data_IF_661037830664
#
_entry.id   IF_661037830664
#
_cell.length_a   1.000
_cell.length_b   1.000
_cell.length_c   1.000
_cell.angle_alpha   90.00
_cell.angle_beta   90.00
_cell.angle_gamma   90.00
#
_symmetry.space_group_name_H-M   'P 1'
#
loop_
_entity.id
_entity.type
_entity.pdbx_description
1 polymer ?
#
# COMPACT_ATOMS: atom_id res chain seq x y z
N UNK A 1 -16.27 -10.75 5.43
CA UNK A 1 -14.63 -10.20 5.62
C UNK A 1 -13.77 -10.58 5.23
N UNK A 2 -12.93 -9.86 4.79
CA UNK A 2 -11.59 -9.75 4.29
C UNK A 2 -10.61 -10.90 4.67
N UNK A 3 -9.47 -11.75 3.79
CA UNK A 3 -8.54 -12.09 4.57
C UNK A 3 -7.23 -11.30 4.16
N UNK A 4 -6.32 -11.03 5.49
CA UNK A 4 -5.54 -10.01 5.36
C UNK A 4 -4.13 -11.11 5.80
N UNK A 5 -3.42 -10.88 4.66
CA UNK A 5 -1.39 -10.76 5.33
C UNK A 5 -1.29 -10.06 5.64
N UNK A 6 -0.03 -10.58 6.38
CA UNK A 6 0.35 -9.53 7.24
C UNK A 6 2.12 -9.30 7.18
N UNK A 7 2.78 -8.14 7.01
CA UNK A 7 4.49 -8.54 7.12
C UNK A 7 4.48 -7.47 8.35
N UNK A 8 4.87 -8.28 9.27
CA UNK A 8 5.48 -7.19 10.64
C UNK A 8 7.37 -7.10 10.40
N UNK A 9 7.73 -7.39 9.51
CA UNK A 9 9.34 -6.31 9.42
C UNK A 9 9.53 -5.64 8.70
N UNK A 10 10.61 -4.49 9.20
CA UNK A 10 10.65 -3.13 8.16
C UNK A 10 11.35 -3.05 7.47
N UNK A 11 12.39 -4.15 7.73
CA UNK A 11 13.47 -4.65 6.66
C UNK A 11 13.86 -5.18 5.52
N UNK A 12 14.75 -4.69 4.32
CA UNK A 12 15.45 -5.26 3.62
C UNK A 12 15.31 -6.12 3.62
N UNK A 13 14.58 -7.63 2.41
CA UNK A 13 14.49 -8.62 1.94
C UNK A 13 13.54 -9.14 3.42
N UNK A 14 12.55 -8.51 3.97
CA UNK A 14 11.24 -8.98 4.72
C UNK A 14 10.43 -9.27 3.56
N UNK A 15 9.74 -10.25 3.92
CA UNK A 15 8.71 -10.36 2.38
C UNK A 15 7.58 -11.11 3.50
N UNK A 16 6.45 -11.46 2.76
CA UNK A 16 5.18 -12.05 3.15
C UNK A 16 5.10 -13.48 2.82
N UNK A 17 6.01 -13.79 2.08
CA UNK A 17 5.80 -15.31 1.33
C UNK A 17 4.52 -15.28 0.71
N UNK A 18 4.12 -16.65 -0.04
CA UNK A 18 2.59 -16.31 -1.12
C UNK A 18 1.71 -16.05 -0.42
N UNK A 19 0.80 -15.08 -0.36
CA UNK A 19 -0.35 -14.23 0.10
C UNK A 19 -1.26 -15.27 -0.37
N UNK A 20 -2.56 -14.79 0.59
CA UNK A 20 -3.78 -15.23 0.21
C UNK A 20 -4.78 -13.93 -0.14
N UNK A 21 -5.52 -14.70 -0.63
CA UNK A 21 -6.64 -13.45 -1.54
C UNK A 21 -7.76 -13.45 -0.47
N UNK A 22 -8.64 -12.63 -0.57
CA UNK A 22 -9.29 -11.69 0.09
C UNK A 22 -10.60 -13.19 0.31
N UNK A 23 -10.47 -14.21 -0.12
CA UNK A 23 -11.36 -14.94 -0.15
C UNK A 23 -10.48 -16.24 1.29
N UNK A 24 -9.11 -16.55 1.00
CA UNK A 24 -8.61 -17.31 1.78
C UNK A 24 -8.08 -18.15 1.25
N UNK A 25 -7.71 -18.15 -0.54
CA UNK A 25 -6.94 -19.23 -1.29
C UNK A 25 -5.64 -18.48 -1.60
N UNK A 26 -4.57 -19.06 -1.34
CA UNK A 26 -3.48 -19.39 -1.75
C UNK A 26 -3.02 -18.49 -3.10
N UNK A 27 -2.22 -17.35 -3.55
CA UNK A 27 -1.81 -17.35 -4.61
C UNK A 27 0.03 -17.08 -4.96
N UNK A 28 0.09 -17.23 -6.25
CA UNK A 28 1.61 -16.99 -6.51
C UNK A 28 1.96 -15.06 -6.03
N UNK A 29 1.38 -14.03 -5.77
CA UNK A 29 1.70 -13.08 -5.85
C UNK A 29 1.95 -12.53 -3.95
N UNK A 30 3.23 -12.15 -4.27
CA UNK A 30 4.10 -12.24 -2.78
C UNK A 30 4.55 -10.37 -2.62
N UNK A 31 4.79 -9.67 -1.36
CA UNK A 31 5.32 -8.33 -1.34
C UNK A 31 7.14 -8.64 -0.37
N UNK A 32 8.00 -7.93 -0.80
CA UNK A 32 8.92 -7.85 -0.47
C UNK A 32 9.30 -6.33 -0.61
N UNK A 33 10.21 -6.03 0.93
CA UNK A 33 10.64 -4.94 1.04
C UNK A 33 12.49 -4.85 0.50
N UNK A 34 12.36 -4.15 -0.70
CA UNK A 34 13.88 -3.51 -0.89
C UNK A 34 14.30 -3.07 -0.24
N UNK A 35 14.35 -1.66 -0.69
CA UNK A 35 14.58 -0.16 0.81
C UNK A 35 13.61 -0.56 1.90
N UNK A 36 14.28 -0.41 3.20
CA UNK A 36 13.58 -0.32 4.32
C UNK A 36 12.91 0.53 4.64
N UNK A 37 11.78 0.77 5.57
CA UNK A 37 11.37 1.60 6.68
C UNK A 37 11.83 1.81 7.63
N UNK A 38 11.41 2.84 8.68
CA UNK A 38 12.37 2.77 9.93
C UNK A 38 11.45 2.08 11.17
N UNK A 39 10.11 1.64 10.45
CA UNK A 39 9.74 0.64 11.86
C UNK A 39 8.35 0.77 11.49
N UNK A 40 7.62 0.44 12.77
CA UNK A 40 6.21 -0.30 12.56
C UNK A 40 5.66 0.52 13.76
N UNK A 41 4.89 0.98 13.51
CA UNK A 41 3.33 1.99 14.74
C UNK A 41 2.09 1.45 14.34
N UNK A 42 1.07 1.39 16.23
CA UNK A 42 -0.12 1.23 15.86
C UNK A 42 -0.47 2.12 16.18
N UNK A 43 -0.43 3.06 16.01
CA UNK A 43 -1.29 4.24 16.36
C UNK A 43 -2.56 4.98 15.80
N UNK A 44 -2.71 3.97 14.34
CA UNK A 44 -4.14 4.78 13.54
C UNK A 44 -5.34 4.02 14.07
N UNK A 45 -6.70 4.28 13.07
CA UNK A 45 -7.21 4.15 13.72
C UNK A 45 -7.94 2.64 14.11
N UNK A 46 -8.64 2.51 14.87
CA UNK A 46 -9.14 1.24 15.17
C UNK A 46 -10.39 0.84 14.36
N UNK A 47 -11.20 1.87 13.71
CA UNK A 47 -12.45 1.60 13.19
C UNK A 47 -12.22 2.10 11.55
N UNK A 48 -12.16 1.77 10.49
CA UNK A 48 -11.90 2.40 9.05
C UNK A 48 -13.55 2.35 8.90
N UNK A 49 -13.78 3.22 8.10
CA UNK A 49 -15.08 3.13 7.26
C UNK A 49 -14.92 3.74 5.49
N UNK A 50 -13.68 3.12 5.45
CA UNK A 50 -13.17 2.89 4.03
C UNK A 50 -14.02 1.67 3.36
N UNK A 51 -14.30 1.24 2.05
CA UNK A 51 -14.63 -0.44 1.67
C UNK A 51 -13.68 -1.45 1.62
N UNK A 52 -12.26 -1.06 2.17
CA UNK A 52 -11.28 -2.62 2.26
C UNK A 52 -11.36 -3.17 3.37
N UNK A 53 -12.59 -3.20 3.76
CA UNK A 53 -13.07 -4.06 5.23
C UNK A 53 -11.91 -4.24 5.83
N UNK A 54 -11.39 -3.67 6.88
CA UNK A 54 -9.84 -3.80 7.63
C UNK A 54 -10.45 -4.22 9.13
N UNK A 55 -10.13 -5.13 9.31
CA UNK A 55 -10.11 -5.23 11.46
C UNK A 55 -9.22 -4.29 12.11
N UNK A 56 -9.28 -3.99 13.39
CA UNK A 56 -8.68 -3.14 13.72
C UNK A 56 -6.76 -2.72 14.19
N UNK A 57 -6.76 -4.21 13.92
CA UNK A 57 -5.36 -4.80 13.89
C UNK A 57 -4.36 -4.54 12.74
N UNK A 58 -5.28 -4.52 11.51
CA UNK A 58 -4.51 -4.19 10.06
C UNK A 58 -4.91 -1.99 10.00
N UNK A 59 -6.13 -1.79 10.34
CA UNK A 59 -6.41 -0.38 10.27
C UNK A 59 -5.61 0.75 11.39
N UNK A 60 -4.89 0.18 12.13
CA UNK A 60 -4.41 0.91 13.12
C UNK A 60 -2.64 0.84 12.90
N UNK A 61 -2.52 -0.18 11.76
CA UNK A 61 -0.89 -0.73 12.15
C UNK A 61 -0.20 0.35 10.69
N UNK A 62 1.07 0.51 10.91
CA UNK A 62 1.72 1.33 9.75
C UNK A 62 3.22 1.11 9.58
N UNK A 63 3.85 0.61 8.50
CA UNK A 63 4.94 0.98 8.64
C UNK A 63 5.13 2.53 8.47
N UNK A 64 6.72 3.16 8.99
CA UNK A 64 6.51 4.67 9.00
C UNK A 64 8.19 4.84 8.49
N UNK A 65 8.58 5.58 7.87
CA UNK A 65 10.01 6.48 7.46
C UNK A 65 10.31 7.62 7.16
N UNK A 66 11.52 7.97 6.98
CA UNK A 66 11.71 9.53 6.69
C UNK A 66 12.53 9.41 5.43
N UNK A 67 12.98 8.89 5.22
CA UNK A 67 14.17 8.28 3.74
C UNK A 67 12.98 7.42 2.97
N UNK A 68 13.05 7.47 1.10
CA UNK A 68 12.18 6.88 0.86
C UNK A 68 12.62 5.65 0.81
N UNK A 69 11.01 4.87 0.57
CA UNK A 69 11.25 2.83 1.17
C UNK A 69 10.64 2.53 -0.09
N UNK A 70 10.71 1.51 -0.61
CA UNK A 70 10.46 0.51 -1.73
C UNK A 70 9.58 -1.04 -1.29
N UNK A 71 8.75 -1.40 -1.95
CA UNK A 71 8.33 -2.80 -1.89
C UNK A 71 8.17 -3.39 -3.99
N UNK A 72 8.94 -4.38 -3.74
CA UNK A 72 8.27 -5.64 -4.83
C UNK A 72 7.23 -6.55 -4.73
N UNK A 73 6.17 -6.15 -5.65
CA UNK A 73 5.02 -7.18 -5.83
C UNK A 73 5.43 -8.03 -6.79
N UNK A 74 5.32 -9.14 -6.46
CA UNK A 74 5.89 -10.44 -8.00
C UNK A 74 4.81 -11.27 -7.80
N UNK A 75 5.33 -12.06 -8.58
CA UNK A 75 4.36 -13.59 -8.67
C UNK A 75 2.56 -13.01 -9.48
N UNK A 76 2.82 -11.54 -10.09
CA UNK A 76 1.97 -11.00 -11.18
C UNK A 76 1.97 -11.42 -12.69
N UNK A 77 1.15 -11.84 -13.26
CA UNK A 77 0.82 -11.74 -14.39
C UNK A 77 1.45 -10.76 -15.28
N UNK A 78 2.77 -11.11 -15.76
CA UNK A 78 3.27 -10.69 -17.06
C UNK A 78 1.91 -9.51 -18.06
N UNK A 79 2.11 -8.31 -18.29
CA UNK A 79 1.51 -7.79 -18.97
C UNK A 79 0.10 -7.08 -18.37
N UNK A 80 -0.38 -8.13 -17.82
CA UNK A 80 -1.79 -7.95 -16.98
C UNK A 80 -1.62 -6.54 -16.32
N UNK A 81 -2.76 -5.83 -15.72
CA UNK A 81 -3.08 -4.58 -15.49
C UNK A 81 -3.61 -4.52 -14.32
N UNK A 82 -3.01 -3.71 -13.32
CA UNK A 82 -3.55 -4.10 -11.71
C UNK A 82 -4.03 -2.90 -11.06
N UNK A 83 -4.91 -2.79 -10.75
CA UNK A 83 -5.95 -1.41 -9.25
C UNK A 83 -4.92 -1.50 -8.18
N UNK A 84 -4.55 -0.67 -7.57
CA UNK A 84 -3.88 -0.78 -6.23
C UNK A 84 -4.83 0.55 -5.38
N UNK A 85 -4.91 0.11 -3.96
CA UNK A 85 -5.53 0.79 -3.45
C UNK A 85 -4.48 0.90 -2.21
N UNK A 86 -4.34 1.90 -1.64
CA UNK A 86 -3.85 2.33 -0.05
C UNK A 86 -4.58 3.01 0.90
N UNK A 87 -4.18 2.36 2.26
CA UNK A 87 -4.41 3.11 3.67
C UNK A 87 -3.58 3.18 4.35
N UNK A 88 -3.64 4.28 5.08
CA UNK A 88 -2.58 4.51 6.28
C UNK A 88 -3.26 5.31 7.21
N UNK A 89 -3.35 5.34 8.61
CA UNK A 89 -3.39 5.95 9.50
C UNK A 89 -2.71 6.20 10.52
N UNK A 90 -2.69 7.81 11.18
CA UNK A 90 -2.24 7.78 11.95
C UNK A 90 -2.86 9.01 13.38
N UNK A 91 -3.74 8.26 14.53
CA UNK A 91 -5.17 9.14 15.02
C UNK A 91 -3.77 10.14 15.91
N UNK A 92 -4.67 10.95 15.96
CA UNK A 92 -4.21 12.31 17.14
C UNK A 92 -3.00 13.05 16.72
N UNK A 93 -2.40 12.96 15.76
CA UNK A 93 -1.55 13.90 15.08
C UNK A 93 -2.04 15.39 14.60
N UNK A 94 -1.11 15.98 14.62
CA UNK A 94 -1.57 17.56 14.64
C UNK A 94 -0.82 18.33 13.30
N UNK A 95 0.24 17.77 12.38
CA UNK A 95 0.59 17.64 11.46
C UNK A 95 0.05 17.29 9.91
N UNK A 96 0.67 17.47 9.08
CA UNK A 96 0.12 16.89 7.37
C UNK A 96 1.23 16.01 7.16
N UNK A 97 1.03 14.35 7.35
CA UNK A 97 1.97 13.65 7.04
C UNK A 97 1.71 13.11 5.41
N UNK A 98 1.22 14.08 4.93
CA UNK A 98 1.44 13.25 3.04
C UNK A 98 2.39 12.15 2.82
N UNK A 99 1.67 11.34 2.15
CA UNK A 99 2.82 10.30 2.17
C UNK A 99 2.40 9.95 0.36
N UNK A 100 3.29 9.82 -0.38
CA UNK A 100 3.00 9.57 -2.02
C UNK A 100 3.44 7.88 -2.61
N UNK A 101 2.33 7.15 -3.03
CA UNK A 101 2.69 5.84 -2.93
C UNK A 101 2.56 6.26 -5.02
N UNK A 102 4.09 5.66 -5.54
CA UNK A 102 4.01 5.61 -7.10
C UNK A 102 4.57 3.79 -7.12
N UNK A 103 3.46 4.10 -8.16
CA UNK A 103 4.02 2.25 -8.53
C UNK A 103 4.22 2.20 -9.90
N UNK A 104 5.34 1.29 -9.98
CA UNK A 104 5.76 1.22 -11.63
C UNK A 104 5.81 -0.53 -12.00
N UNK A 105 5.43 -0.52 -13.15
CA UNK A 105 5.67 -1.81 -13.70
C UNK A 105 6.29 -1.26 -15.22
N UNK A 106 5.10 -1.89 -16.43
CA UNK A 106 5.27 -1.35 -17.55
C UNK A 106 5.40 0.41 -17.81
N UNK A 107 4.29 0.78 -17.23
CA UNK A 107 3.69 2.03 -16.99
C UNK A 107 3.73 2.25 -15.27
N UNK A 108 3.99 3.59 -15.25
CA UNK A 108 3.61 4.08 -14.04
C UNK A 108 2.06 5.53 -13.24
N UNK A 109 2.46 5.45 -12.02
CA UNK A 109 1.24 6.08 -12.11
C UNK A 109 1.17 6.20 -10.05
N UNK A 110 0.67 7.03 -9.88
CA UNK A 110 1.20 7.53 -8.13
C UNK A 110 -0.55 8.02 -7.65
N UNK A 111 -0.45 8.58 -6.72
CA UNK A 111 -1.09 8.74 -5.53
C UNK A 111 -0.94 9.50 -4.33
N UNK A 112 -1.72 10.09 -3.55
CA UNK A 112 -1.46 10.77 -2.46
C UNK A 112 -2.21 10.52 -0.99
N UNK A 113 -2.11 10.41 -0.35
CA UNK A 113 -2.72 10.45 1.09
C UNK A 113 -2.08 11.11 2.47
N UNK A 114 -3.09 11.72 2.91
CA UNK A 114 -2.72 12.35 4.16
C UNK A 114 -3.04 11.54 5.48
N UNK A 115 -2.62 10.49 5.73
CA UNK A 115 -2.55 9.73 7.47
C UNK A 115 -3.09 10.27 8.23
N UNK A 116 -2.82 11.19 8.59
CA UNK A 116 -3.11 12.63 9.67
C UNK A 116 -4.95 12.07 10.10
N UNK A 117 -5.49 11.34 11.16
CA UNK A 117 -6.18 11.30 11.68
C UNK A 117 -7.18 10.98 10.81
N UNK A 118 -6.58 10.20 9.87
CA UNK A 118 -7.45 9.35 8.38
C UNK A 118 -8.19 8.44 9.30
N UNK A 119 -9.79 8.27 9.14
CA UNK A 119 -10.38 7.27 9.71
C UNK A 119 -11.33 6.35 8.07
N UNK A 120 -11.45 7.33 6.78
CA UNK A 120 -12.11 7.38 5.57
C UNK A 120 -11.82 6.92 4.47
N UNK A 121 -10.06 7.83 3.84
CA UNK A 121 -9.45 8.11 2.53
C UNK A 121 -8.68 6.82 2.45
N UNK A 122 -8.84 6.46 1.28
CA UNK A 122 -7.51 5.62 0.21
C UNK A 122 -7.14 6.21 -0.79
N UNK A 123 -6.05 6.03 -0.94
CA UNK A 123 -4.83 6.17 -2.09
C UNK A 123 -5.43 5.10 -2.90
N UNK A 124 -5.94 5.25 -4.54
CA UNK A 124 -5.94 4.54 -5.59
C UNK A 124 -5.25 4.84 -6.90
N UNK A 125 -4.20 3.91 -7.15
CA UNK A 125 -3.76 4.06 -8.56
C UNK A 125 -4.22 2.90 -9.62
N UNK A 126 -4.99 3.27 -10.62
CA UNK A 126 -5.52 1.92 -11.38
C UNK A 126 -4.67 1.98 -12.74
N UNK A 127 -4.32 0.65 -13.16
CA UNK A 127 -4.04 0.38 -14.55
C UNK A 127 -2.68 0.05 -14.82
N UNK A 128 -1.75 -0.44 -13.35
CA UNK A 128 -0.71 -0.27 -13.34
C UNK A 128 -0.33 -1.76 -14.35
N UNK A 129 0.33 -2.06 -15.28
CA UNK A 129 0.77 -3.01 -15.89
C UNK A 129 2.05 -3.78 -15.39
N UNK A 130 1.79 -4.71 -14.85
CA UNK A 130 2.99 -5.73 -14.31
C UNK A 130 3.96 -5.87 -15.72
N UNK A 131 5.26 -5.77 -14.73
CA UNK A 131 6.75 -6.30 -16.07
C UNK A 131 6.29 -7.26 -16.89
N UNK A 132 7.85 -7.51 -17.70
CA UNK A 132 7.98 -9.04 -18.08
C UNK A 132 8.10 -10.19 -17.07
N UNK A 133 8.40 -9.25 -16.00
CA UNK A 133 8.81 -10.79 -14.73
C UNK A 133 7.55 -10.72 -13.92
N UNK A 134 6.74 -10.40 -13.92
CA UNK A 134 5.05 -10.26 -13.28
C UNK A 134 4.85 -9.14 -12.05
N UNK A 135 6.18 -8.17 -11.99
CA UNK A 135 6.50 -7.07 -10.93
C UNK A 135 5.81 -6.47 -11.14
N UNK A 136 5.49 -5.19 -9.95
CA UNK A 136 5.17 -4.27 -9.72
C UNK A 136 6.18 -3.46 -8.79
N UNK A 137 6.70 -2.52 -8.73
CA UNK A 137 7.34 -1.85 -7.93
C UNK A 137 6.61 -0.42 -6.98
N UNK A 138 6.52 -0.76 -5.93
CA UNK A 138 6.16 0.56 -4.96
C UNK A 138 7.01 1.10 -4.19
N UNK A 139 6.89 2.99 -4.37
CA UNK A 139 7.90 3.68 -3.76
C UNK A 139 7.17 4.50 -2.99
N UNK A 140 7.79 4.40 -1.59
CA UNK A 140 6.67 5.21 -0.71
C UNK A 140 7.57 6.65 -0.57
N UNK A 141 7.34 7.85 -0.16
CA UNK A 141 7.93 8.95 -0.10
C UNK A 141 6.71 9.93 0.92
N UNK A 142 7.41 10.99 1.22
CA UNK A 142 6.70 12.32 2.25
C UNK A 142 6.26 12.68 0.75
N UNK A 143 5.28 13.23 0.67
CA UNK A 143 4.42 14.64 -0.49
C UNK A 143 4.58 15.58 0.11
N UNK A 144 4.62 16.84 -1.21
CA UNK A 144 5.07 18.14 -1.09
C UNK A 144 4.32 19.00 0.34
N UNK A 145 3.23 18.44 0.19
CA UNK A 145 2.35 18.94 1.58
C UNK A 145 2.50 18.28 2.80
N UNK A 146 3.47 17.17 2.96
CA UNK A 146 4.04 16.87 4.21
C UNK A 146 4.75 17.75 5.30
N UNK A 147 4.57 18.42 6.50
CA UNK A 147 4.75 19.19 7.58
C UNK A 147 5.12 18.73 8.35
N UNK A 148 5.62 17.34 8.55
CA UNK A 148 6.07 17.06 9.81
C UNK A 148 7.43 17.49 9.86
N UNK A 149 8.08 17.35 11.25
CA UNK A 149 9.13 18.30 11.42
C UNK A 149 10.33 16.94 10.74
N UNK A 150 9.99 15.65 10.56
CA UNK A 150 10.97 14.49 9.81
C UNK A 150 10.40 14.22 8.39
N UNK A 151 9.88 14.87 8.41
CA UNK A 151 8.55 14.72 6.98
C UNK A 151 8.40 13.03 6.62
N UNK A 152 7.91 12.34 8.14
CA UNK A 152 7.78 11.18 7.73
C UNK A 152 6.60 10.85 7.10
N UNK A 153 6.71 9.69 6.41
CA UNK A 153 5.60 9.00 5.89
C UNK A 153 5.33 7.81 6.35
N UNK A 154 3.80 7.19 6.00
CA UNK A 154 3.03 5.72 5.95
C UNK A 154 2.87 5.22 5.02
N UNK A 155 2.81 3.57 5.54
CA UNK A 155 2.38 3.17 4.53
C UNK A 155 1.25 1.31 5.56
N UNK A 156 0.00 1.55 5.35
CA UNK A 156 -0.37 0.74 6.25
C UNK A 156 -0.84 -0.73 5.60
N UNK A 157 -2.38 -0.39 4.88
CA UNK A 157 -3.14 -1.83 4.32
C UNK A 157 -2.60 -1.44 2.55
N UNK A 158 -2.36 -2.26 1.59
CA UNK A 158 -2.82 -2.50 0.27
C UNK A 158 -3.28 -3.17 -0.05
N UNK A 159 -4.26 -3.31 -0.83
CA UNK A 159 -4.84 -3.92 -2.12
C UNK A 159 -4.37 -3.81 -3.37
N UNK A 160 -4.39 -5.22 -3.98
CA UNK A 160 -3.97 -5.77 -5.39
C UNK A 160 -5.22 -5.91 -5.90
N UNK A 161 -5.77 -6.03 -6.86
CA UNK A 161 -6.69 -6.33 -7.86
C UNK A 161 -6.50 -6.19 -9.39
N UNK A 162 -6.59 -7.07 -10.01
CA UNK A 162 -7.06 -6.65 -11.35
C UNK A 162 -7.88 -6.05 -11.96
N UNK A 163 -6.84 -5.26 -12.85
CA UNK A 163 -7.83 -4.15 -13.68
C UNK A 163 -8.77 -4.89 -14.21
N UNK A 164 -10.48 -4.52 -13.88
CA UNK A 164 -11.21 -5.25 -14.97
C UNK A 164 -11.73 -4.13 -15.48
N UNK A 165 -11.30 -4.00 -16.75
CA UNK A 165 -11.95 -3.06 -18.01
C UNK A 165 -13.63 -3.17 -18.58
N UNK A 166 -14.37 -2.10 -18.32
CA UNK A 166 -15.43 -2.03 -18.43
C UNK A 166 -15.87 -2.06 -19.76
N UNK A 167 -16.75 -3.10 -20.81
CA UNK A 167 -16.63 -3.45 -21.98
C UNK A 167 -17.23 -1.68 -22.49
N UNK A 168 -16.52 -1.30 -23.47
CA UNK A 168 -17.09 0.09 -24.21
C UNK A 168 -19.10 -0.22 -24.52
N UNK A 169 -19.32 0.97 -24.45
CA UNK A 169 -21.36 1.20 -24.84
C UNK A 169 -20.98 0.99 -26.31
N UNK A 170 -21.10 0.37 -27.29
CA UNK A 170 -21.18 0.80 -28.86
C UNK A 170 -22.29 1.61 -28.87
#
# INVERSE_FOLDING_TARGET
QYSWNSLTTALTGANTGSLYNSKGYGTDVKASIEKPFDGISSIGTISSATALDMPSNVSKSTFYGTTESSVIISGLYPGQAYDMSVFASVMNASANAETVYSFKGENDGSASLNPTDNTANIATVQGIIADDKGRICLTVKAGTNNNEEKRTYYLGALMVSPHLEVPGKI
#
